data_IF_891927619042
#
_entry.id   IF_891927619042
#
_cell.length_a   1.000
_cell.length_b   1.000
_cell.length_c   1.000
_cell.angle_alpha   90.00
_cell.angle_beta   90.00
_cell.angle_gamma   90.00
#
_symmetry.space_group_name_H-M   'P 1'
#
loop_
_entity.id
_entity.type
_entity.pdbx_description
1 polymer ?
#
# COMPACT_ATOMS: atom_id res chain seq x y z
N UNK A 1 26.66 52.12 -3.18
CA UNK A 1 25.82 50.95 -1.97
C UNK A 1 25.48 50.45 -2.55
N UNK A 2 26.32 49.22 -2.54
CA UNK A 2 25.70 48.01 -3.25
C UNK A 2 25.48 46.64 -2.29
N UNK A 3 24.16 46.19 -2.22
CA UNK A 3 24.18 44.95 -0.93
C UNK A 3 24.57 43.88 -1.67
N UNK A 4 25.58 42.82 -1.09
CA UNK A 4 25.62 41.46 -1.56
C UNK A 4 25.09 40.61 -1.28
N UNK A 5 24.39 39.98 -2.12
CA UNK A 5 22.62 39.25 -1.38
C UNK A 5 23.92 37.68 -1.88
N UNK A 6 24.20 37.17 0.16
CA UNK A 6 24.16 36.30 0.49
C UNK A 6 23.37 35.20 0.03
N UNK A 7 23.35 34.29 -1.18
CA UNK A 7 22.79 32.71 -1.17
C UNK A 7 23.37 32.00 0.32
N UNK A 8 21.84 31.55 1.01
CA UNK A 8 22.05 30.97 2.19
C UNK A 8 22.45 29.84 1.88
N UNK A 9 23.57 29.01 2.05
CA UNK A 9 24.21 27.76 1.91
C UNK A 9 23.06 26.31 2.68
N UNK A 10 22.85 25.98 1.91
CA UNK A 10 22.08 24.54 2.28
C UNK A 10 22.80 23.80 3.26
N UNK A 11 22.55 23.62 4.32
CA UNK A 11 23.11 22.74 5.64
C UNK A 11 23.36 21.40 4.94
N UNK A 12 24.67 21.20 4.70
CA UNK A 12 24.99 19.86 4.49
C UNK A 12 24.36 18.62 5.01
N UNK A 13 23.21 19.00 6.33
CA UNK A 13 22.84 17.71 7.24
C UNK A 13 21.88 17.05 6.47
N UNK A 14 21.33 17.81 5.49
CA UNK A 14 19.96 16.73 5.15
C UNK A 14 20.54 15.54 4.50
N UNK A 15 21.60 15.70 3.56
CA UNK A 15 22.26 14.89 2.34
C UNK A 15 22.97 13.80 3.41
N UNK A 16 23.35 13.32 4.39
CA UNK A 16 24.08 12.52 5.08
C UNK A 16 22.84 11.37 5.58
N UNK A 17 21.87 11.63 5.84
CA UNK A 17 20.77 11.06 6.72
C UNK A 17 19.81 10.27 5.54
N UNK A 18 19.86 11.09 4.08
CA UNK A 18 19.13 10.35 2.98
C UNK A 18 20.28 9.57 2.81
N UNK A 19 21.38 10.09 2.67
CA UNK A 19 22.43 8.75 1.85
C UNK A 19 22.63 7.73 2.60
N UNK A 20 22.55 7.44 3.89
CA UNK A 20 22.61 6.41 4.99
C UNK A 20 21.09 5.48 4.82
N UNK A 21 20.29 6.71 4.97
CA UNK A 21 18.87 5.83 4.72
C UNK A 21 18.74 4.83 2.97
N UNK A 22 19.17 5.44 2.28
CA UNK A 22 19.24 5.26 0.65
C UNK A 22 20.36 3.52 1.10
N UNK A 23 21.26 4.05 1.58
CA UNK A 23 21.90 2.57 1.78
C UNK A 23 21.36 1.48 2.07
N UNK A 24 21.06 1.92 3.44
CA UNK A 24 20.26 0.88 4.27
C UNK A 24 19.10 0.31 3.36
N UNK A 25 18.63 0.60 2.54
CA UNK A 25 17.40 0.36 1.96
C UNK A 25 17.37 -0.43 1.21
N UNK A 26 19.11 -0.11 0.43
CA UNK A 26 19.28 -0.85 -0.45
C UNK A 26 20.22 -2.07 0.08
N UNK A 27 21.11 -1.90 0.47
CA UNK A 27 21.35 -2.94 1.68
C UNK A 27 20.59 -4.27 1.88
N UNK A 28 19.56 -3.64 2.74
CA UNK A 28 18.44 -4.63 2.49
C UNK A 28 17.98 -5.25 1.34
N UNK A 29 17.30 -4.61 0.89
CA UNK A 29 16.63 -4.85 -0.64
C UNK A 29 17.65 -6.46 -1.39
N UNK A 30 18.70 -5.78 -1.52
CA UNK A 30 19.81 -6.58 -2.46
C UNK A 30 19.72 -8.17 -0.95
N UNK A 31 19.64 -8.07 0.16
CA UNK A 31 19.74 -9.10 1.65
C UNK A 31 18.10 -9.96 1.37
N UNK A 32 17.35 -9.12 0.95
CA UNK A 32 15.80 -9.41 0.79
C UNK A 32 15.59 -10.46 -0.71
N UNK A 33 16.31 -10.02 -1.53
CA UNK A 33 16.64 -10.76 -3.07
C UNK A 33 17.04 -11.36 -2.77
N UNK A 34 18.62 -11.84 -2.62
CA UNK A 34 19.49 -13.09 -1.99
C UNK A 34 18.92 -13.81 -1.10
N UNK A 35 18.39 -13.74 -0.17
CA UNK A 35 17.15 -14.53 0.48
C UNK A 35 15.80 -15.24 -0.09
N UNK A 36 15.18 -14.29 -0.97
CA UNK A 36 14.20 -14.89 -1.74
C UNK A 36 14.61 -16.04 -3.02
N UNK A 37 15.80 -15.66 -3.21
CA UNK A 37 16.47 -16.06 -4.57
C UNK A 37 16.79 -17.67 -4.00
N UNK A 38 17.46 -17.52 -2.25
CA UNK A 38 17.90 -18.84 -1.90
C UNK A 38 16.38 -19.42 -1.38
N UNK A 39 15.65 -19.06 -1.02
CA UNK A 39 14.40 -19.58 -0.74
C UNK A 39 14.04 -20.37 -2.11
N UNK A 40 13.66 -19.89 -3.51
CA UNK A 40 13.08 -20.28 -4.53
C UNK A 40 13.85 -21.51 -4.81
N UNK A 41 15.17 -21.50 -4.55
CA UNK A 41 15.84 -22.80 -5.23
C UNK A 41 15.66 -23.79 -4.19
N UNK A 42 15.02 -23.69 -2.71
CA UNK A 42 15.41 -24.63 -1.57
C UNK A 42 13.26 -25.29 -1.66
N UNK A 43 12.39 -24.30 -2.98
CA UNK A 43 10.95 -24.39 -1.87
C UNK A 43 10.48 -24.81 -3.30
N UNK A 44 11.29 -24.21 -4.31
CA UNK A 44 10.56 -24.40 -5.78
C UNK A 44 10.50 -25.00 -6.73
N UNK A 45 9.90 -26.11 -7.35
CA UNK A 45 11.03 -26.96 -8.29
C UNK A 45 11.02 -26.00 -9.38
N UNK A 46 11.98 -25.94 -10.24
CA UNK A 46 12.33 -25.19 -11.41
C UNK A 46 11.45 -24.86 -12.31
N UNK A 47 10.24 -26.39 -12.89
CA UNK A 47 9.84 -26.39 -13.69
C UNK A 47 8.03 -25.37 -13.64
N UNK A 48 8.20 -24.41 -12.34
CA UNK A 48 7.04 -23.56 -11.79
C UNK A 48 7.66 -22.33 -11.54
N UNK A 49 8.70 -22.16 -12.21
CA UNK A 49 9.65 -20.56 -12.16
C UNK A 49 8.71 -19.99 -13.06
N UNK A 50 8.08 -20.36 -14.51
CA UNK A 50 7.91 -19.61 -15.07
C UNK A 50 6.15 -19.04 -14.76
N UNK A 51 5.83 -19.81 -14.21
CA UNK A 51 4.52 -19.55 -13.59
C UNK A 51 4.69 -18.27 -12.14
N UNK A 52 5.98 -18.62 -11.45
CA UNK A 52 6.32 -17.43 -10.56
C UNK A 52 6.35 -16.44 -11.53
N UNK A 53 7.12 -16.41 -12.50
CA UNK A 53 7.69 -15.32 -13.16
C UNK A 53 6.22 -14.28 -13.86
N UNK A 54 5.28 -14.86 -14.32
CA UNK A 54 4.20 -14.71 -14.48
C UNK A 54 3.54 -13.85 -13.63
N UNK A 55 3.18 -14.25 -12.38
CA UNK A 55 2.86 -13.91 -11.52
C UNK A 55 3.44 -12.92 -10.71
N UNK A 56 4.94 -12.32 -10.38
CA UNK A 56 5.51 -11.53 -10.08
C UNK A 56 5.22 -10.20 -11.28
N UNK A 57 5.60 -10.03 -12.31
CA UNK A 57 5.21 -9.31 -13.60
C UNK A 57 3.53 -8.92 -13.36
N UNK A 58 3.25 -9.47 -13.50
CA UNK A 58 1.80 -9.77 -13.58
C UNK A 58 1.36 -8.73 -12.24
N UNK A 59 1.65 -8.81 -10.71
CA UNK A 59 1.69 -8.07 -9.17
C UNK A 59 2.05 -6.89 -9.78
N UNK A 60 3.26 -6.70 -10.33
CA UNK A 60 3.63 -5.24 -10.84
C UNK A 60 2.76 -4.44 -11.59
N UNK A 61 2.32 -4.88 -12.73
CA UNK A 61 1.43 -4.57 -13.67
C UNK A 61 0.19 -3.93 -13.08
N UNK A 62 -0.43 -4.90 -12.49
CA UNK A 62 -1.22 -4.72 -11.30
C UNK A 62 -1.49 -3.30 -10.26
N UNK A 63 -0.18 -3.28 -9.83
CA UNK A 63 0.21 -2.72 -8.75
C UNK A 63 0.33 -1.29 -9.47
N UNK A 64 1.30 -1.01 -9.61
CA UNK A 64 2.08 0.19 -10.18
C UNK A 64 1.13 0.76 -11.71
N UNK A 65 1.01 -0.19 -12.72
CA UNK A 65 0.20 0.57 -13.86
C UNK A 65 -1.39 1.03 -13.94
N UNK A 66 -2.32 -0.04 -12.46
CA UNK A 66 -4.08 0.02 -12.55
C UNK A 66 -4.09 0.82 -11.09
N UNK A 67 -3.09 0.17 -9.88
CA UNK A 67 -3.93 0.58 -8.63
C UNK A 67 -3.63 1.68 -8.43
N UNK A 68 -1.81 2.46 -8.42
CA UNK A 68 -1.47 3.85 -8.57
C UNK A 68 -2.28 4.89 -9.50
N UNK A 69 -2.60 4.48 -10.35
CA UNK A 69 -2.96 5.72 -11.28
C UNK A 69 -4.57 5.70 -10.60
N UNK A 70 -5.13 5.00 -10.71
CA UNK A 70 -6.19 4.83 -10.36
C UNK A 70 -6.56 5.63 -8.96
N UNK A 71 -5.79 4.93 -7.86
CA UNK A 71 -5.85 5.48 -6.81
C UNK A 71 -5.40 7.47 -7.03
N UNK A 72 -4.23 7.76 -7.77
CA UNK A 72 -4.28 8.73 -7.78
C UNK A 72 -5.21 9.98 -8.69
N UNK A 73 -5.45 9.40 -9.58
CA UNK A 73 -7.10 9.81 -10.14
C UNK A 73 -7.87 10.24 -9.38
N UNK A 74 -8.18 9.23 -8.54
CA UNK A 74 -9.74 9.62 -7.19
C UNK A 74 -8.88 10.28 -6.66
N UNK A 75 -8.23 10.77 -5.76
CA UNK A 75 -7.68 11.38 -4.72
C UNK A 75 -7.59 13.26 -6.07
N UNK A 76 -7.03 13.36 -6.88
CA UNK A 76 -6.89 14.58 -7.50
C UNK A 76 -8.57 14.87 -8.26
N UNK A 77 -9.35 13.80 -8.32
CA UNK A 77 -10.81 14.26 -8.89
C UNK A 77 -11.11 14.60 -7.45
N UNK A 78 -10.94 14.15 -5.88
CA UNK A 78 -11.64 14.48 -4.69
C UNK A 78 -11.34 15.72 -4.70
N UNK A 79 -9.90 16.34 -5.01
CA UNK A 79 -8.93 17.30 -4.66
C UNK A 79 -10.13 18.73 -5.94
N UNK A 80 -10.69 17.89 -6.81
CA UNK A 80 -10.88 19.40 -7.71
C UNK A 80 -12.58 19.48 -7.16
N UNK A 81 -13.24 18.53 -6.66
CA UNK A 81 -14.59 18.87 -6.11
C UNK A 81 -15.38 19.86 -5.73
N UNK A 82 -13.91 20.65 -5.09
CA UNK A 82 -14.16 22.02 -3.97
C UNK A 82 -14.84 21.64 -2.80
N UNK A 83 -15.22 20.41 -2.35
CA UNK A 83 -16.13 19.91 -1.51
C UNK A 83 -14.75 20.09 -0.26
N UNK A 84 -15.35 20.51 1.06
CA UNK A 84 -14.54 20.58 2.62
C UNK A 84 -14.28 19.27 3.36
N UNK A 85 -13.35 18.50 2.01
CA UNK A 85 -12.99 17.30 2.61
C UNK A 85 -11.97 17.70 3.33
N UNK A 86 -11.48 17.05 4.21
CA UNK A 86 -10.21 17.43 4.84
C UNK A 86 -8.90 16.64 3.79
N UNK A 87 -7.77 17.42 3.69
CA UNK A 87 -6.92 16.01 3.37
C UNK A 87 -6.45 14.50 4.01
N UNK A 88 -6.53 15.03 5.28
CA UNK A 88 -6.53 13.94 6.29
C UNK A 88 -7.58 12.24 5.89
N UNK A 89 -8.71 13.02 5.99
CA UNK A 89 -9.78 12.00 5.48
C UNK A 89 -9.59 11.51 4.04
N UNK A 90 -9.64 12.13 2.82
CA UNK A 90 -8.72 11.68 1.83
C UNK A 90 -7.82 10.18 2.15
N UNK A 91 -6.70 11.14 2.90
CA UNK A 91 -5.87 9.83 2.58
C UNK A 91 -6.26 8.42 3.48
N UNK A 92 -6.99 8.82 4.32
CA UNK A 92 -7.55 7.37 5.59
C UNK A 92 -8.01 6.59 4.28
N UNK A 93 -9.30 7.30 3.84
CA UNK A 93 -9.89 6.46 2.79
C UNK A 93 -8.90 5.87 1.88
N UNK A 94 -8.04 6.37 1.16
CA UNK A 94 -7.44 5.85 0.55
C UNK A 94 -6.26 4.66 0.79
N UNK A 95 -5.87 5.01 1.94
CA UNK A 95 -5.47 3.45 2.54
C UNK A 95 -6.44 2.32 2.82
N UNK A 96 -7.73 2.61 3.18
CA UNK A 96 -8.52 1.61 3.14
C UNK A 96 -8.97 1.31 2.03
N UNK A 97 -9.14 1.68 0.72
CA UNK A 97 -9.07 1.14 -0.71
C UNK A 97 -7.74 0.29 -1.12
N UNK A 98 -6.69 0.98 -0.61
CA UNK A 98 -4.90 0.19 -0.92
C UNK A 98 -5.50 -0.96 -0.39
N UNK A 99 -5.69 -1.20 0.78
CA UNK A 99 -5.29 -2.16 1.95
C UNK A 99 -6.24 -3.65 1.20
N UNK A 100 -7.74 -3.14 1.16
CA UNK A 100 -9.01 -3.91 -0.06
C UNK A 100 -8.13 -4.74 -1.08
N UNK A 101 -7.36 -3.82 -1.85
CA UNK A 101 -7.16 -4.21 -3.14
C UNK A 101 -5.91 -5.01 -3.32
N UNK A 102 -5.19 -4.85 -2.36
CA UNK A 102 -4.29 -5.47 -1.93
C UNK A 102 -4.71 -6.93 -1.43
N UNK A 103 -5.55 -7.43 -0.57
CA UNK A 103 -5.75 -8.29 0.05
C UNK A 103 -6.66 -9.28 -1.03
N UNK A 104 -7.31 -8.51 -1.79
CA UNK A 104 -7.96 -9.05 -3.17
C UNK A 104 -7.24 -9.35 -3.86
N UNK A 105 -5.79 -8.99 -4.42
CA UNK A 105 -5.03 -9.45 -5.23
C UNK A 105 -4.30 -10.95 -4.89
N UNK A 106 -3.88 -11.21 -3.51
CA UNK A 106 -3.41 -12.29 -2.83
C UNK A 106 -4.86 -13.44 -2.98
N UNK A 107 -6.24 -12.87 -2.52
CA UNK A 107 -7.32 -13.79 -2.00
C UNK A 107 -7.92 -14.49 -3.14
N UNK A 108 -8.09 -13.77 -4.38
CA UNK A 108 -8.37 -13.78 -5.52
C UNK A 108 -8.10 -14.94 -6.09
N UNK A 109 -6.73 -15.08 -6.48
CA UNK A 109 -6.25 -16.31 -6.88
C UNK A 109 -6.54 -17.74 -6.09
N UNK A 110 -6.46 -17.53 -4.98
CA UNK A 110 -6.92 -18.55 -3.95
C UNK A 110 -8.62 -18.89 -4.10
N UNK A 111 -9.69 -17.75 -4.27
CA UNK A 111 -10.74 -18.12 -5.17
C UNK A 111 -10.85 -18.72 -5.90
N UNK A 112 -9.92 -18.68 -7.12
CA UNK A 112 -9.96 -19.18 -8.65
C UNK A 112 -9.36 -20.50 -8.13
N UNK A 113 -8.25 -20.96 -7.62
CA UNK A 113 -7.40 -22.36 -7.63
C UNK A 113 -8.68 -22.99 -6.82
N UNK A 114 -9.76 -23.01 -5.65
CA UNK A 114 -10.69 -23.69 -4.96
C UNK A 114 -11.70 -23.89 -6.08
N UNK A 115 -12.33 -22.79 -6.97
CA UNK A 115 -13.28 -22.97 -8.03
C UNK A 115 -12.72 -23.89 -8.92
N UNK A 116 -11.77 -24.66 -9.26
CA UNK A 116 -11.18 -25.64 -10.13
C UNK A 116 -10.58 -27.07 -9.74
N UNK A 117 -11.39 -26.97 -8.36
CA UNK A 117 -11.36 -28.34 -8.03
C UNK A 117 -10.07 -29.12 -7.41
N UNK A 118 -9.30 -28.90 -6.00
CA UNK A 118 -8.10 -28.87 -5.72
C UNK A 118 -8.25 -29.99 -5.42
N UNK A 119 -7.01 -31.13 -5.53
CA UNK A 119 -6.97 -32.51 -6.01
C UNK A 119 -6.96 -33.13 -4.28
N UNK A 120 -6.71 -32.00 -3.26
CA UNK A 120 -6.98 -32.33 -1.84
C UNK A 120 -7.78 -31.29 -1.08
N UNK A 121 -9.04 -31.46 -0.36
CA UNK A 121 -9.45 -30.50 -0.46
C UNK A 121 -9.40 -29.86 0.94
N UNK A 122 -8.04 -30.57 1.99
CA UNK A 122 -7.79 -29.87 3.39
C UNK A 122 -6.45 -28.81 2.72
N UNK A 123 -6.06 -28.31 1.56
CA UNK A 123 -5.49 -27.42 1.15
C UNK A 123 -6.16 -26.20 0.61
N UNK A 124 -7.14 -25.70 0.65
CA UNK A 124 -8.12 -24.85 0.38
C UNK A 124 -9.49 -25.27 1.31
N UNK A 125 -9.07 -25.07 2.48
CA UNK A 125 -10.71 -25.59 3.48
C UNK A 125 -11.25 -24.52 3.52
N UNK A 126 -11.56 -23.19 3.29
CA UNK A 126 -12.07 -22.17 3.64
C UNK A 126 -13.02 -21.62 2.64
N UNK A 127 -14.31 -21.30 2.99
CA UNK A 127 -15.02 -20.36 2.34
C UNK A 127 -13.98 -19.03 2.50
N UNK A 128 -13.46 -19.01 0.73
CA UNK A 128 -12.48 -17.79 0.58
C UNK A 128 -12.95 -16.17 -0.12
N UNK A 129 -14.21 -16.68 -0.38
CA UNK A 129 -15.46 -15.59 -1.15
C UNK A 129 -15.88 -14.93 0.35
N UNK A 130 -16.82 -15.96 1.50
CA UNK A 130 -17.21 -15.48 2.02
C UNK A 130 -15.82 -14.56 3.41
N UNK A 131 -14.51 -15.17 3.29
CA UNK A 131 -13.50 -14.56 3.96
C UNK A 131 -13.04 -12.87 3.15
N UNK A 132 -13.03 -12.89 2.07
CA UNK A 132 -12.53 -12.04 1.19
C UNK A 132 -14.11 -10.72 1.71
N UNK A 133 -15.05 -11.17 1.65
CA UNK A 133 -16.35 -10.27 2.17
C UNK A 133 -16.36 -9.94 3.23
N UNK A 134 -15.85 -10.50 4.36
CA UNK A 134 -15.60 -10.22 5.83
C UNK A 134 -14.10 -9.35 6.29
N UNK A 135 -13.04 -9.43 5.16
CA UNK A 135 -12.08 -8.54 5.55
C UNK A 135 -12.64 -7.28 4.54
N UNK A 136 -12.84 -7.10 3.62
CA UNK A 136 -13.47 -6.07 3.08
C UNK A 136 -14.29 -5.06 4.39
N UNK A 137 -15.48 -5.82 4.69
CA UNK A 137 -16.18 -5.65 5.81
C UNK A 137 -15.03 -4.75 7.08
N UNK A 138 -14.17 -5.40 7.73
CA UNK A 138 -13.19 -4.96 8.43
C UNK A 138 -12.68 -3.70 8.09
N UNK A 139 -12.20 -3.69 6.87
CA UNK A 139 -11.44 -2.64 6.52
C UNK A 139 -12.37 -1.35 5.95
N UNK A 140 -13.50 -1.70 5.82
CA UNK A 140 -14.44 -0.68 5.65
C UNK A 140 -14.89 0.11 7.32
N UNK A 141 -15.09 -0.94 7.90
CA UNK A 141 -15.58 -0.31 9.14
C UNK A 141 -14.26 0.22 9.77
N UNK A 142 -12.99 -0.29 9.84
CA UNK A 142 -11.86 0.60 10.16
C UNK A 142 -11.30 1.62 9.60
N UNK A 143 -11.84 1.87 8.39
CA UNK A 143 -11.43 2.95 7.53
C UNK A 143 -12.70 4.20 8.45
N UNK A 144 -13.87 3.74 8.87
CA UNK A 144 -15.18 4.69 9.00
C UNK A 144 -14.64 5.05 10.16
N UNK A 145 -14.37 4.07 11.30
CA UNK A 145 -13.95 4.78 12.54
C UNK A 145 -13.14 5.65 12.25
N UNK A 146 -11.97 5.46 11.86
CA UNK A 146 -10.73 6.45 11.66
C UNK A 146 -11.53 7.57 11.28
N UNK A 147 -12.10 8.14 10.52
CA UNK A 147 -12.57 8.66 9.70
C UNK A 147 -13.27 9.83 11.07
N UNK A 148 -14.27 8.95 11.52
CA UNK A 148 -15.11 9.75 12.71
C UNK A 148 -14.07 9.79 13.63
N UNK A 149 -13.06 9.20 14.16
CA UNK A 149 -11.98 9.63 15.12
C UNK A 149 -11.08 10.64 14.86
N UNK A 150 -11.27 11.19 13.63
CA UNK A 150 -10.30 12.20 13.18
C UNK A 150 -11.22 13.39 12.67
N UNK A 151 -12.41 13.55 12.28
CA UNK A 151 -13.29 14.38 12.71
C UNK A 151 -13.90 14.92 14.21
N UNK A 152 -13.87 14.14 14.64
CA UNK A 152 -14.02 14.40 16.28
C UNK A 152 -12.67 15.04 16.76
N UNK A 153 -11.76 14.45 16.50
CA UNK A 153 -10.32 15.08 17.13
C UNK A 153 -10.28 17.01 16.86
N UNK A 154 -10.18 16.78 15.00
CA UNK A 154 -10.27 18.09 14.35
C UNK A 154 -11.02 19.27 14.98
N UNK A 155 -12.63 18.95 15.31
CA UNK A 155 -13.24 19.38 15.78
C UNK A 155 -12.82 19.97 17.31
N UNK A 156 -12.57 19.17 18.49
CA UNK A 156 -11.72 19.39 19.87
C UNK A 156 -10.94 20.19 19.41
N UNK A 157 -9.74 19.99 18.93
CA UNK A 157 -8.72 21.13 18.74
C UNK A 157 -9.25 22.39 18.33
N UNK A 158 -10.29 22.68 17.49
CA UNK A 158 -10.42 24.29 17.21
C UNK A 158 -11.29 24.34 17.97
N UNK A 159 -12.03 23.62 18.59
CA UNK A 159 -13.05 24.27 20.19
C UNK A 159 -12.07 24.60 21.41
N UNK A 160 -10.84 24.53 20.79
CA UNK A 160 -9.66 24.49 22.59
C UNK A 160 -8.90 25.46 22.12
N UNK A 161 -8.99 26.17 20.46
CA UNK A 161 -8.02 27.07 19.95
C UNK A 161 -8.87 28.53 20.17
N UNK A 162 -9.66 28.25 20.35
CA UNK A 162 -11.05 29.59 20.70
C UNK A 162 -11.78 30.04 21.85
N UNK A 163 -10.96 29.36 22.99
CA UNK A 163 -11.22 29.61 24.39
C UNK A 163 -9.67 29.95 24.85
#
# INVERSE_FOLDING_TARGET
>A
MTRSSAVPAVPASTGRGVRVARAVLVVVGVALIGLGGWVLTETVSPTRYGGLLVWLIGSVIAHDAIIAPVVAGAALLVGRTGRRISAAVVAILQVGVVLGVVLTLVVVPEIIAKARGPKNDTVLPFDYGARLAVAWLVVAVLTALAVVGWTVLARRREARCAA
#
